data_IF_599755088681
#
_entry.id   IF_599755088681
#
_cell.length_a   1.000
_cell.length_b   1.000
_cell.length_c   1.000
_cell.angle_alpha   90.00
_cell.angle_beta   90.00
_cell.angle_gamma   90.00
#
_symmetry.space_group_name_H-M   'P 1'
#
loop_
_entity.id
_entity.type
_entity.pdbx_description
1 polymer ?
#
# COMPACT_ATOMS: atom_id res chain seq x y z
N UNK A 1 11.00 2.81 -16.96
CA UNK A 1 10.63 1.67 -16.33
C UNK A 1 10.17 1.31 -14.97
N UNK A 2 8.52 1.25 -15.10
CA UNK A 2 8.19 1.48 -13.48
C UNK A 2 8.28 0.01 -12.96
N UNK A 3 8.50 -0.12 -11.35
CA UNK A 3 9.63 -1.18 -11.10
C UNK A 3 8.02 -1.78 -9.84
N UNK A 4 7.82 -2.84 -9.67
CA UNK A 4 6.97 -3.62 -9.04
C UNK A 4 6.99 -2.42 -7.81
N UNK A 5 7.72 -2.17 -7.18
CA UNK A 5 8.22 -0.74 -6.11
C UNK A 5 7.31 0.31 -6.68
N UNK A 6 7.18 0.66 -7.32
CA UNK A 6 6.84 1.94 -7.74
C UNK A 6 5.26 2.43 -6.95
N UNK A 7 4.53 1.09 -6.82
CA UNK A 7 2.90 1.44 -6.08
C UNK A 7 3.23 1.84 -4.62
N UNK A 8 2.94 2.67 -3.99
CA UNK A 8 2.72 2.95 -2.39
C UNK A 8 2.05 1.59 -1.73
N UNK A 9 1.28 0.82 -2.41
CA UNK A 9 0.97 0.05 -1.59
C UNK A 9 1.76 -1.26 -1.23
N UNK A 10 2.49 -1.62 -2.21
CA UNK A 10 3.22 -2.87 -2.32
C UNK A 10 4.23 -2.61 -0.61
N UNK A 11 5.11 -1.61 -0.01
CA UNK A 11 6.04 -1.26 0.26
C UNK A 11 5.04 -1.49 1.66
N UNK A 12 4.30 -0.95 2.18
CA UNK A 12 2.80 -1.27 3.30
C UNK A 12 2.72 -2.33 3.97
N UNK A 13 2.68 -3.21 2.50
CA UNK A 13 2.41 -4.58 2.76
C UNK A 13 3.49 -4.93 3.22
N UNK A 14 5.04 -5.12 3.01
CA UNK A 14 6.09 -5.50 3.30
C UNK A 14 6.10 -4.91 4.44
N UNK A 15 5.79 -3.82 4.96
CA UNK A 15 6.24 -3.63 6.21
C UNK A 15 4.86 -4.33 7.61
N UNK A 16 3.94 -4.66 6.72
CA UNK A 16 2.93 -5.16 7.44
C UNK A 16 2.84 -6.81 7.58
N UNK A 17 3.23 -7.12 7.08
CA UNK A 17 4.32 -8.48 6.52
C UNK A 17 5.52 -8.69 8.10
N UNK A 18 6.76 -7.87 7.81
CA UNK A 18 7.25 -8.05 8.73
C UNK A 18 6.82 -7.41 10.29
N UNK A 19 5.98 -6.69 10.58
CA UNK A 19 5.30 -6.82 11.69
C UNK A 19 5.09 -7.72 11.96
N UNK A 20 3.86 -8.29 11.36
CA UNK A 20 3.49 -9.48 12.06
C UNK A 20 4.38 -10.85 12.18
N UNK A 21 5.27 -11.29 11.39
CA UNK A 21 6.44 -11.98 11.45
C UNK A 21 6.83 -11.44 12.93
N UNK A 22 7.61 -9.81 13.07
CA UNK A 22 7.96 -9.86 14.42
C UNK A 22 7.01 -9.87 15.44
N UNK A 23 5.13 -10.32 15.86
CA UNK A 23 4.62 -9.77 16.36
C UNK A 23 4.21 -11.47 17.16
N UNK A 24 4.89 -12.38 16.23
CA UNK A 24 4.78 -13.74 16.72
C UNK A 24 5.97 -14.36 16.77
N UNK A 25 7.03 -13.99 16.83
CA UNK A 25 8.53 -14.29 17.57
C UNK A 25 8.72 -13.97 18.49
N UNK A 26 9.62 -14.21 19.37
CA UNK A 26 10.30 -13.73 20.84
C UNK A 26 10.71 -11.64 20.57
N UNK A 27 10.95 -11.67 19.33
CA UNK A 27 10.81 -10.13 19.12
C UNK A 27 9.61 -9.14 19.27
N UNK A 28 8.70 -9.83 19.49
CA UNK A 28 7.23 -8.76 19.74
C UNK A 28 7.22 -7.51 20.25
N UNK A 29 8.60 -6.85 21.06
CA UNK A 29 8.67 -5.81 21.44
C UNK A 29 8.82 -4.86 20.42
N UNK A 30 9.35 -5.59 19.47
CA UNK A 30 10.00 -4.66 18.51
C UNK A 30 8.95 -3.91 17.51
N UNK A 31 7.84 -4.80 17.48
CA UNK A 31 6.94 -4.76 16.53
C UNK A 31 5.94 -3.19 16.93
N UNK A 32 6.24 -3.18 18.09
CA UNK A 32 5.68 -1.86 18.51
C UNK A 32 6.46 -0.42 17.88
N UNK A 33 7.60 -0.45 18.19
CA UNK A 33 8.12 0.54 16.83
C UNK A 33 7.99 0.56 15.48
N UNK A 34 7.71 -0.41 15.26
CA UNK A 34 7.88 -0.75 13.23
C UNK A 34 5.89 -0.80 13.25
N UNK A 35 4.81 -0.15 14.17
CA UNK A 35 3.61 -0.78 14.35
C UNK A 35 2.88 0.35 13.13
N UNK A 36 2.42 -0.58 11.44
CA UNK A 36 1.60 -0.40 10.74
C UNK A 36 0.71 0.31 10.75
N UNK A 37 0.00 0.41 12.23
CA UNK A 37 -1.73 0.66 12.01
C UNK A 37 -2.09 1.93 11.19
N UNK A 38 -1.46 2.94 11.42
CA UNK A 38 -1.94 4.38 10.17
C UNK A 38 -1.73 4.05 9.04
N UNK A 39 -0.43 3.17 8.56
CA UNK A 39 -0.03 2.90 7.09
C UNK A 39 -0.91 2.19 6.88
N UNK A 40 -1.70 0.91 7.40
CA UNK A 40 -2.68 -0.21 6.74
C UNK A 40 -3.80 0.23 6.39
N UNK A 41 -4.71 1.34 7.03
CA UNK A 41 -5.17 2.65 7.11
C UNK A 41 -5.39 3.24 5.87
N UNK A 42 -4.15 4.03 5.93
CA UNK A 42 -3.92 5.13 5.17
C UNK A 42 -4.13 4.28 3.05
N UNK A 43 -3.85 3.05 3.36
CA UNK A 43 -3.87 2.33 1.92
C UNK A 43 -4.93 2.07 1.41
N UNK A 44 -5.77 1.95 2.67
CA UNK A 44 -7.21 1.12 2.48
C UNK A 44 -8.25 2.00 1.76
N UNK A 45 -7.98 3.57 2.87
CA UNK A 45 -8.51 4.79 2.07
C UNK A 45 -7.93 5.63 0.96
N UNK A 46 -7.25 5.30 1.39
CA UNK A 46 -6.40 5.48 -0.41
C UNK A 46 -6.74 4.77 -1.31
N UNK A 47 -6.84 3.64 -1.36
CA UNK A 47 -7.15 2.77 -2.41
C UNK A 47 -9.01 3.18 -2.79
N UNK A 48 -9.85 3.79 -1.85
CA UNK A 48 -10.71 3.77 -1.79
C UNK A 48 -11.49 4.94 -2.37
N UNK A 49 -10.48 6.31 -2.27
CA UNK A 49 -10.23 7.56 -2.41
C UNK A 49 -9.80 7.23 -4.42
N UNK A 50 -8.74 6.45 -4.19
CA UNK A 50 -8.27 6.34 -6.11
C UNK A 50 -9.54 5.58 -6.89
N UNK A 51 -10.34 4.26 -6.14
CA UNK A 51 -11.74 3.96 -6.93
C UNK A 51 -12.40 5.32 -7.40
N UNK A 52 -13.02 5.82 -6.38
CA UNK A 52 -13.77 7.19 -6.43
C UNK A 52 -13.33 7.76 -7.80
N UNK A 53 -11.95 8.09 -7.39
CA UNK A 53 -11.26 9.66 -8.38
C UNK A 53 -11.52 9.02 -10.14
N UNK A 54 -11.32 7.80 -9.97
CA UNK A 54 -11.12 7.62 -11.50
C UNK A 54 -12.80 6.93 -11.78
N UNK A 55 -13.54 6.41 -10.88
CA UNK A 55 -14.84 6.60 -11.30
C UNK A 55 -15.05 7.94 -11.51
N UNK A 56 -14.92 9.10 -11.13
CA UNK A 56 -15.36 10.50 -11.22
C UNK A 56 -15.00 10.73 -13.01
N UNK A 57 -13.55 10.23 -12.98
CA UNK A 57 -13.33 10.39 -14.75
C UNK A 57 -13.60 9.48 -15.73
N UNK A 58 -14.67 8.92 -15.43
CA UNK A 58 -15.26 7.66 -16.16
C UNK A 58 -14.59 6.61 -16.76
N UNK A 59 -13.67 6.01 -15.34
CA UNK A 59 -12.74 5.21 -16.00
C UNK A 59 -13.95 3.89 -15.27
N UNK A 60 -13.52 3.07 -15.94
CA UNK A 60 -14.54 1.44 -15.66
C UNK A 60 -13.84 0.37 -15.28
N UNK A 61 -13.48 0.30 -14.20
CA UNK A 61 -12.14 -0.96 -13.79
C UNK A 61 -13.39 -2.43 -13.52
N UNK A 62 -12.54 -3.45 -14.50
CA UNK A 62 -12.95 -4.65 -13.96
C UNK A 62 -13.81 -4.79 -12.64
N UNK A 63 -15.28 -5.66 -12.77
CA UNK A 63 -15.64 -6.00 -10.98
C UNK A 63 -14.61 -6.77 -10.12
N UNK A 64 -13.92 -7.78 -11.05
CA UNK A 64 -13.04 -8.52 -10.48
C UNK A 64 -11.56 -8.29 -10.02
N UNK A 65 -11.50 -7.27 -10.57
CA UNK A 65 -10.19 -6.60 -10.24
C UNK A 65 -10.37 -5.04 -9.01
N UNK A 66 -11.52 -4.88 -9.18
CA UNK A 66 -12.07 -3.75 -8.22
C UNK A 66 -11.98 -4.65 -6.70
N UNK A 67 -12.62 -5.52 -6.85
CA UNK A 67 -12.96 -6.82 -5.84
C UNK A 67 -11.45 -7.42 -5.13
N UNK A 68 -11.11 -7.58 -6.04
CA UNK A 68 -9.27 -8.39 -5.58
C UNK A 68 -8.62 -7.08 -4.79
N UNK A 69 -8.99 -5.70 -5.42
CA UNK A 69 -8.21 -4.11 -4.78
C UNK A 69 -8.56 -4.51 -3.50
N UNK A 70 -10.06 -4.60 -3.10
CA UNK A 70 -10.45 -4.32 -1.71
C UNK A 70 -9.86 -5.09 -1.00
N UNK A 71 -9.64 -6.73 -1.58
CA UNK A 71 -10.04 -7.45 -0.50
C UNK A 71 -8.43 -7.37 -0.15
N UNK A 72 -7.76 -6.96 -1.48
CA UNK A 72 -6.06 -7.07 -0.64
C UNK A 72 -5.45 -5.83 -0.18
N UNK A 73 -6.41 -4.57 0.20
CA UNK A 73 -5.99 -3.48 0.81
C UNK A 73 -6.77 -3.69 2.51
N UNK A 74 -7.60 -4.69 2.06
CA UNK A 74 -8.81 -4.57 3.55
C UNK A 74 -8.34 -6.17 4.15
N UNK A 75 -7.33 -7.30 3.73
CA UNK A 75 -6.91 -8.06 4.65
C UNK A 75 -5.95 -7.43 5.57
N UNK A 76 -5.31 -6.76 5.12
CA UNK A 76 -4.18 -6.26 6.70
C UNK A 76 -4.88 -5.86 7.36
N UNK A 77 -5.58 -4.97 7.58
CA UNK A 77 -6.67 -4.60 8.59
C UNK A 77 -6.99 -5.58 9.50
N UNK A 78 -8.00 -6.82 8.62
CA UNK A 78 -8.41 -7.18 9.61
C UNK A 78 -7.87 -8.42 10.03
N UNK A 79 -6.59 -8.51 9.30
CA UNK A 79 -5.12 -9.54 10.20
C UNK A 79 -4.86 -8.99 11.17
N UNK A 80 -4.42 -7.53 10.82
CA UNK A 80 -3.79 -6.59 12.52
C UNK A 80 -4.86 -6.81 13.89
N UNK A 81 -6.61 -6.68 13.23
CA UNK A 81 -6.95 -6.61 14.57
C UNK A 81 -6.88 -8.39 14.91
N UNK A 82 -7.29 -9.57 14.11
CA UNK A 82 -7.09 -10.64 14.74
C UNK A 82 -6.10 -11.17 15.78
N UNK A 83 -4.71 -10.28 15.19
CA UNK A 83 -3.35 -10.76 16.06
C UNK A 83 -3.81 -9.69 17.49
N UNK A 84 -4.43 -8.60 17.80
CA UNK A 84 -4.54 -7.89 18.75
C UNK A 84 -3.92 -6.62 18.41
N UNK A 85 -3.69 -6.02 17.36
CA UNK A 85 -2.72 -5.24 16.77
C UNK A 85 -3.86 -3.82 17.55
N UNK A 86 -3.18 -2.72 18.05
CA UNK A 86 -3.22 -1.64 18.32
C UNK A 86 -2.02 -0.61 18.47
N UNK A 87 -2.94 0.65 17.90
CA UNK A 87 -2.33 1.62 17.68
C UNK A 87 -1.35 1.93 18.54
N UNK A 88 -0.71 2.65 18.50
CA UNK A 88 0.45 3.21 20.12
C UNK A 88 0.94 4.24 19.61
N UNK A 89 2.41 5.40 20.94
CA UNK A 89 2.46 5.70 20.53
C UNK A 89 3.49 6.50 19.51
N UNK A 90 4.07 4.99 18.92
CA UNK A 90 4.91 5.04 17.52
C UNK A 90 4.43 5.02 16.62
N UNK A 91 3.11 4.04 16.25
CA UNK A 91 2.21 4.01 15.28
C UNK A 91 2.36 5.24 14.06
N UNK A 92 1.97 6.58 14.65
CA UNK A 92 2.16 7.80 14.21
C UNK A 92 3.44 7.92 13.49
N UNK A 93 4.38 8.00 14.51
CA UNK A 93 6.07 8.48 14.08
C UNK A 93 6.41 7.41 12.98
N UNK A 94 6.12 6.14 13.22
CA UNK A 94 6.47 5.30 12.08
C UNK A 94 5.69 5.65 10.48
N UNK A 95 4.62 5.68 10.34
CA UNK A 95 4.16 6.11 9.42
C UNK A 95 4.44 7.81 8.66
N UNK A 96 4.55 8.60 9.26
CA UNK A 96 5.19 9.70 9.16
C UNK A 96 6.65 9.52 8.67
N UNK A 97 7.66 9.10 9.21
CA UNK A 97 9.09 8.43 8.70
C UNK A 97 8.53 7.95 7.18
N UNK A 98 8.19 6.77 6.94
CA UNK A 98 7.45 5.91 5.78
C UNK A 98 7.22 6.82 5.08
N UNK A 99 6.14 7.30 5.09
CA UNK A 99 5.53 8.93 3.95
C UNK A 99 6.96 9.67 3.11
N UNK A 100 7.40 9.99 4.56
CA UNK A 100 8.45 10.85 3.80
C UNK A 100 9.96 9.91 3.26
N UNK A 101 10.42 8.91 3.76
CA UNK A 101 10.76 8.00 2.99
C UNK A 101 10.68 7.49 1.54
N UNK A 102 9.01 7.11 1.10
CA UNK A 102 8.60 7.15 0.59
C UNK A 102 8.52 8.49 -0.59
N UNK A 103 8.38 9.29 -0.58
CA UNK A 103 8.59 10.85 -1.08
C UNK A 103 9.68 11.13 -1.37
N UNK A 104 11.04 10.84 -0.56
CA UNK A 104 12.35 10.57 -1.23
C UNK A 104 12.09 9.81 -2.28
N UNK A 105 12.35 8.71 -1.92
CA UNK A 105 11.96 7.46 -2.91
C UNK A 105 11.86 7.54 -4.28
N UNK A 106 10.39 7.92 -4.38
CA UNK A 106 9.88 8.73 -5.77
C UNK A 106 10.83 9.62 -6.37
N UNK A 107 10.83 10.65 -5.66
CA UNK A 107 11.75 11.68 -6.04
C UNK A 107 12.67 11.92 -6.79
N UNK A 108 13.42 11.12 -5.46
CA UNK A 108 15.12 10.86 -6.27
C UNK A 108 15.26 9.54 -7.25
N UNK A 109 14.53 8.32 -7.08
CA UNK A 109 14.99 7.21 -7.68
C UNK A 109 13.84 7.02 -9.11
N UNK A 110 12.69 7.70 -9.03
CA UNK A 110 11.97 7.43 -10.20
C UNK A 110 11.91 8.85 -10.84
N UNK A 111 12.45 10.09 -10.22
CA UNK A 111 12.30 11.08 -10.64
C UNK A 111 10.93 11.65 -11.37
N UNK A 112 9.39 11.38 -10.59
CA UNK A 112 8.26 11.46 -10.61
C UNK A 112 7.75 11.97 -10.03
N UNK A 113 6.64 13.14 -9.94
CA UNK A 113 5.69 13.34 -8.72
C UNK A 113 4.74 12.08 -8.46
N UNK A 114 4.57 12.43 -6.72
CA UNK A 114 3.57 11.39 -6.82
C UNK A 114 2.21 11.49 -7.42
N UNK A 115 2.12 13.31 -7.75
CA UNK A 115 1.05 13.10 -8.79
C UNK A 115 1.03 12.48 -10.25
N UNK A 116 1.96 12.41 -10.96
CA UNK A 116 2.60 11.94 -12.28
C UNK A 116 1.57 10.42 -11.62
N UNK A 117 2.69 9.62 -10.38
CA UNK A 117 2.36 7.80 -10.37
C UNK A 117 1.07 7.70 -10.13
N UNK A 118 0.21 8.54 -9.31
CA UNK A 118 -0.98 8.17 -9.08
C UNK A 118 -2.36 8.95 -9.69
N UNK A 119 -2.42 9.51 -10.20
CA UNK A 119 -3.67 10.42 -10.95
C UNK A 119 -3.07 10.43 -12.34
N UNK A 120 -2.19 10.88 -12.82
CA UNK A 120 -1.96 10.94 -14.72
C UNK A 120 -1.32 9.92 -15.13
N UNK A 121 -0.32 9.13 -14.63
CA UNK A 121 -0.56 8.16 -15.47
C UNK A 121 -1.08 6.70 -15.74
N UNK A 122 -1.21 6.01 -17.06
CA UNK A 122 -2.52 5.26 -17.22
C UNK A 122 -2.74 4.07 -16.16
N UNK A 123 -3.88 4.01 -15.93
CA UNK A 123 -4.63 3.20 -15.35
C UNK A 123 -4.54 1.61 -15.40
N UNK A 124 -4.20 0.66 -14.70
CA UNK A 124 -4.43 -0.43 -14.92
C UNK A 124 -5.98 -0.58 -14.43
N UNK A 125 -6.97 -1.15 -15.80
CA UNK A 125 -8.42 -1.16 -15.74
C UNK A 125 -8.85 -2.82 -14.85
N UNK A 126 -7.96 -3.71 -15.59
CA UNK A 126 -8.38 -5.26 -15.39
C UNK A 126 -7.09 -6.08 -14.52
N UNK A 127 -7.56 -7.13 -14.33
CA UNK A 127 -6.51 -8.08 -13.98
C UNK A 127 -5.78 -9.05 -14.68
N UNK A 128 -5.70 -8.87 -16.15
CA UNK A 128 -4.72 -9.45 -16.81
C UNK A 128 -3.69 -8.63 -17.44
N UNK A 129 -4.27 -7.19 -17.40
CA UNK A 129 -3.35 -6.12 -17.45
C UNK A 129 -2.25 -6.03 -16.41
N UNK A 130 -2.90 -6.19 -14.94
CA UNK A 130 -2.13 -6.06 -13.89
C UNK A 130 -0.68 -7.25 -13.51
N UNK A 131 -1.37 -8.43 -13.57
CA UNK A 131 -0.17 -9.68 -14.10
C UNK A 131 0.54 -9.40 -15.50
N UNK A 132 0.12 -9.01 -16.60
CA UNK A 132 1.22 -8.44 -17.64
C UNK A 132 2.68 -8.15 -17.00
N UNK A 133 2.23 -6.62 -16.34
CA UNK A 133 3.01 -5.38 -15.81
C UNK A 133 3.21 -6.07 -14.72
N UNK A 134 3.47 -6.69 -14.09
CA UNK A 134 4.23 -7.68 -13.15
C UNK A 134 5.18 -8.52 -13.62
N UNK A 135 4.50 -8.90 -14.84
CA UNK A 135 5.51 -10.19 -15.37
C UNK A 135 6.77 -9.10 -16.43
N UNK A 136 6.49 -8.64 -17.15
CA UNK A 136 7.49 -7.18 -17.85
C UNK A 136 8.34 -6.75 -16.46
N UNK A 137 8.30 -6.70 -15.75
CA UNK A 137 9.02 -5.92 -14.34
C UNK A 137 10.06 -6.75 -13.45
N UNK A 138 9.37 -8.41 -13.89
CA UNK A 138 10.46 -9.70 -13.41
C UNK A 138 11.81 -9.98 -14.51
#
# INVERSE_FOLDING_TARGET
MIRLLDYVSNWIGLFFIFWLILKQTKYSNYADYINPYYGIHFMFYGYFIYLLLNYLKGVKFDPLYAIFGIITHYAPIYIFNLVNGKHNSYSLKFFIFTIIAYLLFINYTINKSPIDVYIRDKQVTNIKEFFIKIKLLS
#
